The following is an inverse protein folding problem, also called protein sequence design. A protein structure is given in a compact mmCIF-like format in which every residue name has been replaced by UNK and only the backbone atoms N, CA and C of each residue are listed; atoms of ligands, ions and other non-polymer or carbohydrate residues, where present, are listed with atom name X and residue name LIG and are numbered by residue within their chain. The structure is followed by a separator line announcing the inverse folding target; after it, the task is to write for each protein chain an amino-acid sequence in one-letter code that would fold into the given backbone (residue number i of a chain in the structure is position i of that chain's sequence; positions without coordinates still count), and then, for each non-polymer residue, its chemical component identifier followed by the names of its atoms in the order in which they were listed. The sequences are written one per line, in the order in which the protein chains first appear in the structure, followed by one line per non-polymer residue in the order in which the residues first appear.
data_IF_829454476362
#
_entry.id   IF_829454476362
#
_cell.length_a   1.000
_cell.length_b   1.000
_cell.length_c   1.000
_cell.angle_alpha   90.00
_cell.angle_beta   90.00
_cell.angle_gamma   90.00
#
_symmetry.space_group_name_H-M   'P 1'
#
loop_
_entity.id
_entity.type
_entity.pdbx_description
1 polymer ?
#
# COMPACT_ATOMS: atom_id res chain seq x y z
N UNK A 1 -15.25 54.06 33.33
CA UNK A 1 -14.56 53.71 31.77
C UNK A 1 -13.49 53.10 32.08
N UNK A 2 -13.41 51.74 31.20
CA UNK A 2 -13.64 50.75 30.29
C UNK A 2 -12.24 50.88 29.24
N UNK A 3 -11.42 50.05 30.15
CA UNK A 3 -10.38 49.41 29.36
C UNK A 3 -10.22 48.20 30.08
N UNK A 4 -10.69 46.96 30.52
CA UNK A 4 -10.69 46.10 30.90
C UNK A 4 -11.79 44.88 30.01
N UNK A 5 -11.35 44.17 29.25
CA UNK A 5 -11.98 43.08 28.58
C UNK A 5 -11.05 43.24 27.31
N UNK A 6 -10.14 42.46 27.14
CA UNK A 6 -9.36 41.72 25.32
C UNK A 6 -8.18 40.93 25.90
N UNK A 7 -8.48 40.00 27.20
CA UNK A 7 -7.49 38.81 27.02
C UNK A 7 -8.27 37.98 27.64
N UNK A 8 -9.37 37.77 27.00
CA UNK A 8 -10.13 36.22 27.42
C UNK A 8 -10.53 35.47 25.96
N UNK A 9 -10.11 33.94 25.98
CA UNK A 9 -10.80 33.33 25.65
C UNK A 9 -9.99 33.09 23.57
N UNK A 10 -9.07 32.65 23.70
CA UNK A 10 -8.31 31.72 22.66
C UNK A 10 -6.98 30.69 22.68
N UNK A 11 -7.27 30.09 24.05
CA UNK A 11 -7.23 28.70 24.08
C UNK A 11 -8.05 27.80 23.59
N UNK A 12 -8.34 27.93 22.78
CA UNK A 12 -8.71 26.92 22.21
C UNK A 12 -8.01 25.17 22.10
N UNK A 13 -8.34 24.51 23.08
CA UNK A 13 -7.86 23.16 24.23
C UNK A 13 -7.92 22.15 22.26
N UNK A 14 -6.58 22.07 22.00
CA UNK A 14 -6.47 21.20 20.82
C UNK A 14 -6.26 19.49 21.46
N UNK A 15 -8.21 19.49 21.63
CA UNK A 15 -8.01 18.35 21.88
C UNK A 15 -8.76 17.51 20.42
N UNK A 16 -7.57 16.39 19.81
CA UNK A 16 -7.79 15.83 18.40
C UNK A 16 -8.30 13.79 18.59
N UNK A 17 -8.36 14.33 19.88
CA UNK A 17 -8.39 12.18 20.29
C UNK A 17 -10.11 12.29 20.79
N UNK A 18 -10.96 12.76 20.40
CA UNK A 18 -12.53 13.04 20.21
C UNK A 18 -13.60 12.78 19.49
N UNK A 19 -12.82 13.27 17.98
CA UNK A 19 -13.47 13.50 16.79
C UNK A 19 -13.43 12.26 15.61
N UNK A 20 -12.10 11.18 16.23
CA UNK A 20 -12.14 10.00 15.35
C UNK A 20 -13.51 9.44 15.10
N UNK A 21 -14.28 9.57 13.29
CA UNK A 21 -15.46 9.12 13.19
C UNK A 21 -15.20 7.30 13.04
N UNK A 22 -16.05 6.89 13.01
CA UNK A 22 -16.04 5.42 12.81
C UNK A 22 -15.00 4.74 11.56
N UNK A 23 -15.26 5.90 10.90
CA UNK A 23 -14.48 5.22 9.62
C UNK A 23 -12.88 5.47 9.93
N UNK A 24 -12.33 6.22 10.36
CA UNK A 24 -11.29 6.82 10.85
C UNK A 24 -10.72 5.34 12.07
N UNK A 25 -11.65 5.14 12.90
CA UNK A 25 -11.44 3.84 13.41
C UNK A 25 -10.99 2.48 13.20
N UNK A 26 -12.10 2.37 12.04
CA UNK A 26 -12.04 0.94 11.11
C UNK A 26 -11.12 1.32 9.85
N UNK A 27 -10.25 2.12 10.01
CA UNK A 27 -8.80 2.36 8.72
C UNK A 27 -8.17 2.12 9.69
N UNK A 28 -7.38 2.92 10.89
CA UNK A 28 -6.83 2.29 12.11
C UNK A 28 -6.10 1.29 12.11
N UNK A 29 -7.20 0.51 12.52
CA UNK A 29 -7.53 -1.01 12.87
C UNK A 29 -6.79 -1.69 11.22
N UNK A 30 -7.18 -1.64 10.32
CA UNK A 30 -6.57 -1.75 9.42
C UNK A 30 -5.23 -1.77 8.50
N UNK A 31 -4.63 -0.56 9.02
CA UNK A 31 -3.32 -0.18 9.21
C UNK A 31 -2.70 -0.85 10.16
N UNK A 32 -3.22 -1.51 11.59
CA UNK A 32 -2.53 -1.96 12.47
C UNK A 32 -2.59 -2.98 12.21
N UNK A 33 -3.84 -3.60 11.36
CA UNK A 33 -3.91 -5.56 11.04
C UNK A 33 -2.51 -5.46 9.52
N UNK A 34 -2.84 -4.97 9.06
CA UNK A 34 -1.50 -4.48 7.84
C UNK A 34 0.01 -4.37 8.75
N UNK A 35 -0.17 -3.86 9.27
CA UNK A 35 1.37 -3.50 10.21
C UNK A 35 1.97 -4.75 11.03
N UNK A 36 0.75 -5.67 11.21
CA UNK A 36 1.37 -6.87 12.44
C UNK A 36 2.07 -7.75 11.84
N UNK A 37 3.27 -8.20 11.92
CA UNK A 37 4.15 -8.80 11.71
C UNK A 37 3.68 -10.03 11.50
N UNK A 38 2.83 -10.92 12.11
CA UNK A 38 2.19 -12.28 11.52
C UNK A 38 1.40 -12.06 10.59
N UNK A 39 0.37 -11.22 10.69
CA UNK A 39 0.10 -10.85 8.93
C UNK A 39 0.21 -10.59 7.76
N UNK A 40 1.99 -9.97 7.62
CA UNK A 40 2.77 -9.73 7.28
C UNK A 40 3.97 -11.14 6.92
N UNK A 41 4.09 -11.94 7.79
CA UNK A 41 4.58 -13.39 8.05
C UNK A 41 3.06 -14.36 6.58
N UNK A 42 2.29 -14.49 6.82
CA UNK A 42 0.99 -14.96 6.43
C UNK A 42 0.89 -14.33 4.76
N UNK A 43 1.03 -13.03 4.69
CA UNK A 43 1.06 -12.72 3.27
C UNK A 43 2.16 -13.45 2.69
N UNK A 44 3.52 -13.53 3.11
CA UNK A 44 4.37 -13.52 2.14
C UNK A 44 4.55 -15.21 2.50
N UNK A 45 4.14 -15.81 3.02
CA UNK A 45 3.92 -17.31 2.79
C UNK A 45 3.22 -17.24 1.49
N UNK A 46 1.39 -16.35 1.41
CA UNK A 46 0.70 -17.22 0.76
C UNK A 46 1.44 -16.18 -0.91
N UNK A 47 2.12 -15.06 -0.87
CA UNK A 47 2.93 -14.58 -1.91
C UNK A 47 4.20 -15.84 -2.59
N UNK A 48 4.43 -16.40 -1.38
CA UNK A 48 5.89 -17.32 -1.75
C UNK A 48 4.58 -18.75 -2.26
N UNK A 49 3.91 -18.94 -1.69
CA UNK A 49 3.22 -20.37 -2.53
C UNK A 49 2.54 -20.16 -3.79
N UNK A 50 2.22 -18.82 -4.10
CA UNK A 50 1.97 -17.89 -5.28
C UNK A 50 3.48 -18.39 -6.36
N UNK A 51 4.24 -17.63 -5.87
CA UNK A 51 5.47 -17.64 -6.65
C UNK A 51 5.95 -19.15 -6.80
N UNK A 52 5.57 -19.70 -5.78
CA UNK A 52 6.37 -21.48 -6.17
C UNK A 52 5.30 -22.06 -6.99
N UNK A 53 4.24 -21.60 -7.17
CA UNK A 53 2.72 -22.56 -8.09
C UNK A 53 3.79 -21.90 -9.96
N UNK A 54 3.89 -20.53 -9.79
CA UNK A 54 4.33 -20.23 -10.66
C UNK A 54 5.46 -20.18 -11.44
N UNK A 55 6.42 -20.62 -10.66
CA UNK A 55 7.88 -21.39 -10.94
C UNK A 55 7.70 -22.57 -11.34
N UNK A 56 6.58 -23.33 -10.75
CA UNK A 56 6.20 -24.88 -11.21
C UNK A 56 6.02 -25.27 -12.23
N UNK A 57 5.39 -23.87 -12.95
CA UNK A 57 4.56 -23.49 -14.45
C UNK A 57 5.85 -24.49 -15.14
N UNK A 58 5.29 -25.09 -16.36
CA UNK A 58 6.25 -25.85 -17.53
C UNK A 58 6.05 -24.66 -18.38
N UNK A 59 7.12 -24.12 -18.84
CA UNK A 59 7.55 -23.50 -20.73
C UNK A 59 7.00 -24.20 -22.01
N UNK A 60 6.49 -25.21 -21.77
CA UNK A 60 5.88 -26.03 -22.79
C UNK A 60 5.13 -25.15 -24.02
N UNK A 61 4.14 -24.66 -23.09
CA UNK A 61 3.07 -24.06 -24.45
C UNK A 61 3.93 -22.92 -25.11
N UNK A 62 4.45 -22.30 -23.96
CA UNK A 62 5.62 -20.77 -24.21
C UNK A 62 6.42 -21.29 -25.40
N UNK A 63 7.53 -22.38 -25.36
CA UNK A 63 8.37 -23.06 -26.22
C UNK A 63 7.68 -23.11 -27.50
N UNK A 64 6.73 -23.81 -27.47
CA UNK A 64 5.91 -24.51 -28.47
C UNK A 64 5.56 -23.09 -29.36
N UNK A 65 4.85 -21.94 -28.59
CA UNK A 65 4.10 -20.75 -29.55
C UNK A 65 5.40 -20.38 -30.32
N UNK A 66 6.72 -20.38 -29.48
CA UNK A 66 7.90 -19.08 -29.84
C UNK A 66 8.59 -20.15 -31.33
N UNK A 67 8.29 -21.68 -31.30
CA UNK A 67 9.54 -22.26 -32.13
C UNK A 67 9.17 -21.80 -33.55
N UNK A 68 7.40 -21.03 -34.31
CA UNK A 68 7.93 -20.39 -35.58
C UNK A 68 8.89 -19.21 -35.94
N UNK A 69 8.69 -18.98 -34.75
CA UNK A 69 9.71 -16.99 -34.14
C UNK A 69 11.38 -17.47 -34.75
N UNK A 70 11.48 -19.19 -33.90
CA UNK A 70 13.05 -19.37 -34.00
C UNK A 70 13.25 -20.37 -35.37
N UNK A 71 12.47 -19.85 -35.97
CA UNK A 71 12.81 -20.77 -37.77
C UNK A 71 12.02 -22.24 -37.63
N UNK A 72 11.28 -22.41 -37.00
CA UNK A 72 11.08 -23.90 -36.75
C UNK A 72 11.75 -24.85 -35.22
N UNK A 73 12.92 -24.07 -35.37
CA UNK A 73 14.07 -25.04 -35.09
C UNK A 73 13.13 -24.79 -33.18
N UNK A 74 13.42 -26.09 -32.38
CA UNK A 74 12.96 -26.41 -31.24
C UNK A 74 13.75 -25.83 -29.79
N UNK A 75 12.98 -25.38 -29.22
CA UNK A 75 13.58 -24.33 -28.14
C UNK A 75 14.28 -25.24 -26.94
N UNK A 76 15.77 -24.53 -26.71
CA UNK A 76 16.15 -25.66 -25.54
C UNK A 76 14.98 -25.23 -24.10
N UNK A 77 14.16 -25.02 -24.31
CA UNK A 77 13.45 -24.60 -23.11
C UNK A 77 12.32 -25.43 -22.97
N UNK A 78 12.71 -26.43 -23.78
CA UNK A 78 11.16 -27.40 -23.62
C UNK A 78 11.49 -29.03 -22.62
N UNK A 79 10.24 -29.24 -22.16
CA UNK A 79 10.40 -29.81 -20.73
C UNK A 79 10.69 -29.17 -19.40
N UNK A 80 11.08 -27.97 -19.41
CA UNK A 80 12.06 -27.62 -18.28
C UNK A 80 10.51 -26.21 -17.91
N UNK A 81 10.21 -26.26 -16.38
CA UNK A 81 9.88 -25.52 -15.93
C UNK A 81 10.64 -23.82 -15.79
N UNK A 82 9.75 -22.41 -15.44
CA UNK A 82 10.18 -21.36 -14.80
C UNK A 82 11.54 -21.45 -13.71
N UNK A 83 11.08 -22.43 -12.43
CA UNK A 83 11.98 -22.74 -11.93
C UNK A 83 13.28 -22.85 -12.48
N UNK A 84 13.44 -24.50 -12.63
CA UNK A 84 14.52 -24.79 -13.89
C UNK A 84 15.51 -24.27 -14.68
N UNK A 85 14.75 -23.47 -15.33
CA UNK A 85 15.81 -21.96 -15.82
C UNK A 85 16.21 -21.23 -15.39
N UNK A 86 15.58 -20.68 -14.41
CA UNK A 86 16.09 -19.56 -13.51
C UNK A 86 17.21 -19.89 -12.51
N UNK A 87 17.21 -21.08 -11.87
CA UNK A 87 18.21 -21.74 -10.98
C UNK A 87 19.67 -22.23 -11.95
N UNK A 88 19.27 -22.24 -13.29
CA UNK A 88 20.37 -22.54 -14.00
C UNK A 88 21.19 -21.23 -14.03
N UNK A 89 20.90 -19.93 -14.30
CA UNK A 89 21.41 -19.05 -14.03
C UNK A 89 21.54 -18.53 -13.04
N UNK A 90 20.82 -18.55 -11.96
CA UNK A 90 21.29 -18.08 -10.20
C UNK A 90 21.09 -19.72 -9.97
N UNK A 91 21.59 -20.14 -8.88
CA UNK A 91 21.99 -21.16 -7.88
C UNK A 91 21.33 -20.44 -6.99
N UNK A 92 20.86 -19.42 -6.63
CA UNK A 92 20.41 -18.60 -5.66
C UNK A 92 19.26 -18.40 -5.77
N UNK A 93 18.52 -18.31 -6.68
CA UNK A 93 17.32 -17.63 -7.07
C UNK A 93 16.42 -18.14 -6.34
N UNK A 94 15.81 -18.94 -5.56
CA UNK A 94 14.63 -19.65 -4.78
C UNK A 94 15.10 -18.12 -3.40
N UNK A 95 16.53 -18.48 -3.26
CA UNK A 95 16.35 -17.56 -1.76
C UNK A 95 16.04 -16.62 -1.65
N UNK A 96 17.23 -15.67 -3.05
CA UNK A 96 15.91 -14.35 -3.39
C UNK A 96 15.22 -14.71 -3.72
N UNK A 97 14.11 -15.14 -4.38
CA UNK A 97 12.87 -15.21 -4.39
C UNK A 97 12.16 -14.77 -3.22
N UNK A 98 12.23 -15.79 -2.29
CA UNK A 98 11.85 -15.89 -0.85
C UNK A 98 12.16 -14.36 -0.32
N UNK A 99 13.02 -14.05 0.03
CA UNK A 99 13.94 -12.78 0.57
C UNK A 99 13.08 -11.72 0.08
N UNK A 100 13.09 -12.08 -1.80
CA UNK A 100 12.41 -10.41 -2.51
C UNK A 100 11.22 -10.59 -1.63
N UNK A 101 10.34 -11.35 -1.81
CA UNK A 101 8.87 -11.29 -1.11
C UNK A 101 8.72 -10.89 -0.10
N UNK A 102 9.26 -11.47 1.09
CA UNK A 102 9.17 -10.85 2.57
C UNK A 102 9.15 -9.45 2.24
N UNK A 103 10.59 -9.10 1.65
CA UNK A 103 11.29 -8.08 1.92
C UNK A 103 10.16 -6.23 0.91
N UNK A 104 9.32 -7.11 -0.03
CA UNK A 104 8.01 -6.39 -0.58
C UNK A 104 7.29 -6.23 0.37
N UNK A 105 6.92 -7.27 1.14
CA UNK A 105 6.07 -7.17 1.94
C UNK A 105 5.90 -6.22 3.15
N UNK A 106 6.95 -6.49 3.90
CA UNK A 106 7.64 -5.79 4.59
C UNK A 106 7.44 -3.98 4.40
N UNK A 107 8.60 -3.60 2.94
CA UNK A 107 7.79 -2.45 2.68
C UNK A 107 6.83 -1.68 2.33
N UNK A 108 5.82 -2.95 2.02
CA UNK A 108 4.29 -2.00 1.80
C UNK A 108 3.73 -1.92 2.96
N UNK A 109 3.78 -2.71 3.66
CA UNK A 109 3.53 -2.29 5.66
C UNK A 109 4.60 -1.27 5.87
N UNK A 110 5.73 -0.66 5.46
CA UNK A 110 6.22 0.50 6.25
C UNK A 110 5.46 1.47 5.04
N UNK A 111 4.98 1.80 4.26
CA UNK A 111 4.60 2.38 3.15
C UNK A 111 3.31 2.53 4.05
N UNK A 112 2.28 1.80 4.24
CA UNK A 112 0.89 1.86 4.78
C UNK A 112 1.07 2.22 6.50
N UNK A 113 2.49 1.98 6.99
CA UNK A 113 2.87 2.91 8.57
C UNK A 113 2.44 4.30 7.92
N UNK A 114 3.42 4.24 7.42
CA UNK A 114 4.15 5.94 7.03
C UNK A 114 2.41 6.76 6.97
N UNK A 115 1.61 5.89 5.87
CA UNK A 115 0.33 6.79 4.89
C UNK A 115 -0.33 6.76 6.57
N UNK A 116 -0.50 5.87 7.23
CA UNK A 116 -1.47 6.12 8.32
C UNK A 116 -1.38 7.62 9.64
N UNK A 117 -0.17 7.26 9.43
CA UNK A 117 0.86 8.28 10.10
C UNK A 117 0.81 9.96 9.70
N UNK A 118 0.43 10.06 8.15
CA UNK A 118 0.24 11.11 7.24
C UNK A 118 -1.78 11.53 7.24
N UNK A 119 -2.33 10.53 7.58
CA UNK A 119 -3.69 10.62 7.40
C UNK A 119 -3.74 11.75 8.41
N UNK A 120 -4.04 12.12 9.83
CA UNK A 120 -4.52 13.21 10.39
C UNK A 120 -4.20 14.58 9.84
N UNK A 121 -2.76 14.77 8.95
CA UNK A 121 -2.59 15.85 8.80
C UNK A 121 -3.44 16.31 7.44
N UNK A 122 -3.65 15.10 6.64
CA UNK A 122 -4.96 14.95 4.98
C UNK A 122 -6.46 15.65 6.03
N UNK A 123 -6.78 15.05 6.81
CA UNK A 123 -7.60 15.20 7.38
C UNK A 123 -7.93 17.00 7.78
N UNK A 124 -7.10 17.31 9.20
CA UNK A 124 -6.73 18.30 8.89
C UNK A 124 -6.93 19.51 7.47
N UNK A 125 -6.21 19.01 6.74
CA UNK A 125 -5.95 19.91 5.53
C UNK A 125 -7.70 19.73 4.71
N UNK A 126 -8.35 18.76 4.66
CA UNK A 126 -9.53 18.62 4.40
C UNK A 126 -10.79 19.80 4.79
N UNK A 127 -10.76 19.43 6.05
CA UNK A 127 -11.37 20.20 7.38
C UNK A 127 -11.50 21.83 6.81
N UNK A 128 -9.88 21.90 6.63
CA UNK A 128 -9.18 23.50 6.71
C UNK A 128 -9.93 24.37 4.94
N UNK A 129 -10.09 23.26 3.96
CA UNK A 129 -10.61 23.36 2.46
C UNK A 129 -12.17 23.28 2.98
N UNK A 130 -12.98 22.62 3.16
CA UNK A 130 -14.27 22.79 3.14
C UNK A 130 -14.85 23.76 4.28
N UNK A 131 -14.57 24.22 5.03
CA UNK A 131 -14.23 25.91 6.15
C UNK A 131 -13.91 26.64 5.08
N UNK A 132 -12.86 26.56 4.19
CA UNK A 132 -13.09 27.74 3.38
C UNK A 132 -14.12 27.70 2.26
N UNK A 133 -14.63 26.90 1.89
CA UNK A 133 -15.88 26.43 0.61
C UNK A 133 -17.20 26.81 1.22
N UNK A 134 -17.23 26.31 2.52
CA UNK A 134 -18.68 26.98 3.18
C UNK A 134 -18.93 28.56 3.65
N UNK A 135 -17.36 29.18 3.66
CA UNK A 135 -17.39 30.64 3.92
C UNK A 135 -17.38 31.43 2.50
N UNK A 136 -17.13 31.19 1.42
CA UNK A 136 -17.11 31.16 0.06
C UNK A 136 -18.89 30.99 0.09
N UNK A 137 -19.72 30.10 -0.05
CA UNK A 137 -21.26 29.77 -0.42
C UNK A 137 -21.86 30.88 0.56
N UNK A 138 -21.79 30.60 1.67
CA UNK A 138 -22.37 32.01 2.73
C UNK A 138 -22.01 33.41 2.15
N UNK A 139 -20.82 33.43 1.52
CA UNK A 139 -20.29 34.96 0.76
C UNK A 139 -21.48 35.23 -0.11
N UNK A 140 -21.96 34.50 -1.05
CA UNK A 140 -22.49 34.62 -2.42
C UNK A 140 -23.82 34.65 -1.95
N UNK A 141 -24.75 33.67 -0.61
CA UNK A 141 -26.16 33.95 -0.59
C UNK A 141 -26.31 35.18 -0.01
N UNK A 142 -25.40 35.93 0.71
CA UNK A 142 -25.37 37.36 1.02
C UNK A 142 -25.42 38.44 -0.11
N UNK A 143 -25.21 38.43 -0.90
CA UNK A 143 -25.22 39.26 -1.83
C UNK A 143 -25.92 38.97 -3.16
N UNK A 144 -27.31 38.03 -3.07
CA UNK A 144 -28.23 38.45 -3.68
C UNK A 144 -29.30 38.66 -2.56
#
# INVERSE_FOLDING_TARGET
MRVLLLSALALSVSTPALAASPAQRDMERTAARLSDPATQDAMAGAFGGLLGALLDMRVDGIAKALEPMNGGKPIRMKGRTIREIAMRDDPQFERKAENGARAMVGGMGAMAAALAQAMPQLEEAMAKAEDAMDRVHARDELRD
#
